data_IF_835009533202
#
_entry.id   IF_835009533202
#
_cell.length_a   1.000
_cell.length_b   1.000
_cell.length_c   1.000
_cell.angle_alpha   90.00
_cell.angle_beta   90.00
_cell.angle_gamma   90.00
#
_symmetry.space_group_name_H-M   'P 1'
#
loop_
_entity.id
_entity.type
_entity.pdbx_description
1 polymer ?
#
# COMPACT_ATOMS: atom_id res chain seq x y z
N UNK A 1 2.16 -15.31 37.35
CA UNK A 1 4.02 -14.54 36.67
C UNK A 1 4.46 -15.93 35.93
N UNK A 2 4.18 -15.13 34.16
CA UNK A 2 4.55 -16.24 32.95
C UNK A 2 6.12 -15.91 32.68
N UNK A 3 6.98 -16.81 33.22
CA UNK A 3 8.33 -16.94 33.18
C UNK A 3 8.56 -16.74 31.36
N UNK A 4 9.36 -15.83 30.78
CA UNK A 4 9.66 -15.70 29.44
C UNK A 4 11.09 -16.70 29.54
N UNK A 5 10.88 -17.82 29.21
CA UNK A 5 12.35 -18.32 28.92
C UNK A 5 12.71 -17.73 27.75
N UNK A 6 13.94 -17.81 27.84
CA UNK A 6 15.28 -16.81 26.90
C UNK A 6 15.40 -17.94 25.59
N UNK A 7 15.10 -17.30 24.55
CA UNK A 7 15.64 -17.68 23.44
C UNK A 7 17.13 -18.91 23.17
N UNK A 8 17.24 -19.79 22.75
CA UNK A 8 18.40 -20.37 22.67
C UNK A 8 18.89 -19.88 21.50
N UNK A 9 20.78 -19.76 20.92
CA UNK A 9 21.12 -18.80 19.83
C UNK A 9 20.56 -19.51 18.85
N UNK A 10 20.40 -20.46 18.40
CA UNK A 10 19.46 -21.17 16.82
C UNK A 10 18.03 -20.29 17.12
N UNK A 11 16.85 -20.60 18.04
CA UNK A 11 15.57 -20.03 18.24
C UNK A 11 15.59 -18.40 18.02
N UNK A 12 16.86 -17.51 18.06
CA UNK A 12 17.17 -16.44 18.19
C UNK A 12 17.65 -15.93 16.51
N UNK A 13 18.40 -16.85 16.36
CA UNK A 13 19.05 -16.86 14.53
C UNK A 13 17.60 -16.71 13.59
N UNK A 14 16.74 -17.45 14.19
CA UNK A 14 15.44 -18.58 13.19
C UNK A 14 14.06 -16.99 13.32
N UNK A 15 14.28 -16.61 14.42
CA UNK A 15 13.27 -14.84 14.97
C UNK A 15 14.39 -14.15 13.95
N UNK A 16 15.26 -13.52 14.20
CA UNK A 16 15.97 -13.01 13.62
C UNK A 16 15.58 -12.91 11.69
N UNK A 17 15.76 -14.04 11.69
CA UNK A 17 15.94 -14.14 10.04
C UNK A 17 14.52 -13.82 9.63
N UNK A 18 13.46 -14.48 10.16
CA UNK A 18 11.76 -13.48 10.10
C UNK A 18 11.89 -12.54 10.09
N UNK A 19 12.13 -11.99 11.08
CA UNK A 19 12.05 -10.28 11.50
C UNK A 19 12.90 -9.65 9.93
N UNK A 20 14.33 -10.32 9.83
CA UNK A 20 14.85 -9.50 8.71
C UNK A 20 13.89 -9.19 7.56
N UNK A 21 13.35 -10.83 7.05
CA UNK A 21 12.39 -11.20 5.87
C UNK A 21 11.50 -9.76 5.30
N UNK A 22 10.93 -9.98 7.01
CA UNK A 22 10.27 -8.98 7.28
C UNK A 22 10.29 -7.39 6.99
N UNK A 23 11.55 -6.65 7.46
CA UNK A 23 12.00 -5.66 7.48
C UNK A 23 12.59 -5.67 5.77
N UNK A 24 12.93 -6.29 5.38
CA UNK A 24 13.44 -6.38 3.79
C UNK A 24 12.10 -5.98 2.87
N UNK A 25 11.35 -6.50 3.24
CA UNK A 25 9.50 -6.73 2.14
C UNK A 25 8.92 -5.07 2.44
N UNK A 26 9.23 -4.83 4.14
CA UNK A 26 8.97 -3.69 4.26
C UNK A 26 9.95 -2.27 3.78
N UNK A 27 10.52 -2.67 3.76
CA UNK A 27 11.67 -1.52 2.74
C UNK A 27 11.86 -1.47 1.49
N UNK A 28 11.05 -2.67 0.45
CA UNK A 28 11.30 -3.11 -0.60
C UNK A 28 10.05 -1.95 -1.07
N UNK A 29 8.85 -2.07 0.26
CA UNK A 29 7.49 -1.54 0.13
C UNK A 29 7.34 0.13 0.00
N UNK A 30 8.18 0.51 1.05
CA UNK A 30 8.87 1.66 0.99
C UNK A 30 9.64 2.53 -0.38
N UNK A 31 10.66 2.04 -0.35
CA UNK A 31 11.42 2.13 -1.95
C UNK A 31 10.53 2.16 -3.17
N UNK A 32 9.46 1.51 -3.51
CA UNK A 32 8.64 1.41 -3.91
C UNK A 32 7.68 2.49 -3.96
N UNK A 33 7.11 3.01 -3.02
CA UNK A 33 6.40 4.31 -2.90
C UNK A 33 7.29 5.35 -3.07
N UNK A 34 8.37 5.37 -2.91
CA UNK A 34 9.16 6.60 -2.93
C UNK A 34 9.35 6.47 -4.51
N UNK A 35 9.64 5.54 -5.42
CA UNK A 35 9.79 5.38 -6.49
C UNK A 35 8.21 5.84 -7.45
N UNK A 36 7.54 6.01 -6.93
CA UNK A 36 6.46 6.47 -7.54
C UNK A 36 6.23 7.75 -7.53
N UNK A 37 6.85 8.38 -8.69
CA UNK A 37 7.06 10.02 -8.44
C UNK A 37 5.38 10.46 -8.37
N UNK A 38 4.83 11.26 -7.17
CA UNK A 38 3.66 12.02 -7.00
C UNK A 38 2.87 12.82 -8.18
N UNK A 39 3.66 13.31 -9.03
CA UNK A 39 2.91 13.85 -9.95
C UNK A 39 2.61 12.95 -11.16
N UNK A 40 3.62 12.11 -11.29
CA UNK A 40 2.94 10.51 -12.41
C UNK A 40 1.78 9.90 -11.42
N UNK A 41 1.55 9.68 -10.68
CA UNK A 41 0.54 9.31 -10.00
C UNK A 41 -0.65 10.23 -10.12
N UNK A 42 -0.57 10.99 -9.87
CA UNK A 42 -1.68 12.24 -10.06
C UNK A 42 -2.37 11.98 -11.39
N UNK A 43 -1.38 12.09 -12.46
CA UNK A 43 -1.20 11.69 -13.47
C UNK A 43 -2.20 10.78 -14.28
N UNK A 44 -1.73 9.69 -13.78
CA UNK A 44 -2.41 8.82 -13.85
C UNK A 44 -3.90 8.14 -12.88
N UNK A 45 -4.34 8.98 -11.94
CA UNK A 45 -5.38 9.02 -11.43
C UNK A 45 -6.23 10.00 -12.25
N UNK A 46 -5.60 11.07 -12.50
CA UNK A 46 -6.50 11.84 -13.38
C UNK A 46 -7.34 11.44 -14.69
N UNK A 47 -6.15 10.87 -15.44
CA UNK A 47 -6.42 9.96 -16.80
C UNK A 47 -7.57 9.12 -16.53
N UNK A 48 -7.45 8.23 -15.43
CA UNK A 48 -8.23 7.19 -15.09
C UNK A 48 -9.92 7.57 -15.22
N UNK A 49 -9.87 8.78 -13.91
CA UNK A 49 -10.98 9.17 -13.84
C UNK A 49 -11.65 9.78 -14.69
N UNK A 50 -11.27 10.75 -15.82
CA UNK A 50 -12.09 11.34 -17.20
C UNK A 50 -12.15 9.63 -18.13
N UNK A 51 -11.01 9.18 -18.32
CA UNK A 51 -11.91 7.50 -19.20
C UNK A 51 -12.68 6.77 -18.16
N UNK A 52 -12.91 6.98 -17.34
CA UNK A 52 -13.55 6.00 -16.23
C UNK A 52 -13.31 4.47 -16.07
N UNK A 53 -11.93 4.30 -16.18
CA UNK A 53 -11.35 3.27 -16.00
C UNK A 53 -10.98 2.67 -14.66
N UNK A 54 -10.64 1.29 -14.86
CA UNK A 54 -10.64 0.53 -13.99
C UNK A 54 -8.99 0.57 -13.44
N UNK A 55 -8.46 0.68 -12.04
CA UNK A 55 -7.22 0.71 -11.60
C UNK A 55 -7.03 0.06 -10.50
N UNK A 56 -5.67 -0.81 -11.19
CA UNK A 56 -5.24 -1.45 -9.59
C UNK A 56 -4.28 -0.62 -8.62
N UNK A 57 -4.52 -0.80 -7.85
CA UNK A 57 -4.09 0.48 -6.32
C UNK A 57 -3.54 -0.38 -5.55
N UNK A 58 -2.45 0.18 -4.89
CA UNK A 58 -1.10 -0.46 -4.21
C UNK A 58 -1.26 0.37 -2.97
N UNK A 59 -2.20 -0.16 -1.76
CA UNK A 59 -2.18 1.16 -0.96
C UNK A 59 -1.40 0.47 0.68
N UNK A 60 -0.47 1.36 1.46
CA UNK A 60 -0.40 1.71 2.70
C UNK A 60 -1.51 1.40 3.50
N UNK A 61 -1.55 0.41 4.26
CA UNK A 61 -2.69 0.38 5.51
C UNK A 61 -2.02 1.38 7.02
N UNK A 62 -3.02 1.32 7.83
CA UNK A 62 -1.97 2.24 8.82
C UNK A 62 -0.83 1.61 9.61
N UNK A 63 -1.41 0.06 10.04
CA UNK A 63 -0.07 -0.63 10.31
C UNK A 63 0.80 -0.82 9.60
N UNK A 64 1.23 -0.40 8.48
CA UNK A 64 1.93 -0.74 7.35
C UNK A 64 2.12 -1.81 6.53
N UNK A 65 0.91 -2.58 6.69
CA UNK A 65 0.51 -3.35 5.96
C UNK A 65 0.33 -3.11 4.21
N UNK A 66 0.74 -3.33 3.17
CA UNK A 66 0.30 -3.33 2.40
C UNK A 66 -1.34 -3.81 1.74
N UNK A 67 -2.12 -3.27 0.82
CA UNK A 67 -3.12 -3.72 0.45
C UNK A 67 -3.50 -3.36 -1.08
N UNK A 68 -3.86 -4.17 -1.85
CA UNK A 68 -4.12 -4.22 -2.92
C UNK A 68 -5.61 -4.33 -3.21
N UNK A 69 -6.18 -3.09 -3.99
CA UNK A 69 -7.62 -2.37 -4.39
C UNK A 69 -7.76 -2.59 -5.88
N UNK A 70 -8.94 -3.01 -6.60
CA UNK A 70 -9.44 -2.58 -7.67
C UNK A 70 -10.06 -1.45 -7.50
N UNK A 71 -10.35 -0.69 -8.28
CA UNK A 71 -10.72 0.95 -8.21
C UNK A 71 -11.19 1.59 -9.11
N UNK A 72 -12.08 2.62 -9.25
CA UNK A 72 -12.53 3.63 -10.28
C UNK A 72 -12.54 4.81 -9.46
N UNK A 73 -12.05 5.96 -10.06
CA UNK A 73 -11.44 7.25 -9.51
C UNK A 73 -12.79 8.20 -9.93
N UNK A 74 -13.28 8.44 -8.24
CA UNK A 74 -14.43 9.56 -8.26
C UNK A 74 -14.06 10.73 -8.52
N UNK A 75 -13.10 11.30 -7.79
CA UNK A 75 -12.89 12.41 -7.75
C UNK A 75 -11.11 12.42 -7.34
N UNK A 76 -10.66 13.39 -7.67
CA UNK A 76 -9.17 14.05 -7.30
C UNK A 76 -9.42 14.91 -6.54
N UNK A 77 -8.87 14.89 -5.24
CA UNK A 77 -8.82 16.46 -4.13
C UNK A 77 -7.52 16.65 -4.10
N UNK A 78 -6.96 17.98 -3.29
CA UNK A 78 -5.40 18.07 -3.01
C UNK A 78 -5.64 17.39 -1.97
N UNK A 79 -4.57 16.37 -2.12
CA UNK A 79 -3.81 15.23 -0.70
C UNK A 79 -4.64 14.25 -0.74
N UNK A 80 -6.14 13.79 -1.27
CA UNK A 80 -6.94 12.78 -1.30
C UNK A 80 -7.64 12.58 -2.58
N UNK A 81 -7.97 10.77 -2.29
CA UNK A 81 -8.26 10.76 -3.39
C UNK A 81 -9.90 9.69 -3.10
N UNK A 82 -11.09 10.27 -3.87
CA UNK A 82 -12.08 9.54 -3.41
C UNK A 82 -12.37 8.48 -4.72
N UNK A 83 -12.65 7.50 -3.89
CA UNK A 83 -12.51 5.70 -5.19
C UNK A 83 -13.15 5.55 -4.95
N UNK A 84 -14.14 4.45 -5.73
CA UNK A 84 -14.83 3.37 -5.52
C UNK A 84 -13.97 2.18 -5.60
N UNK A 85 -14.41 0.96 -4.75
CA UNK A 85 -13.69 0.12 -4.80
C UNK A 85 -15.16 -0.92 -5.64
N UNK A 86 -14.08 -1.46 -6.55
CA UNK A 86 -15.13 -2.26 -7.73
C UNK A 86 -15.69 -3.49 -6.88
N UNK A 87 -14.45 -4.06 -6.06
CA UNK A 87 -14.88 -6.05 -5.96
C UNK A 87 -15.78 -5.64 -4.14
N UNK A 88 -15.30 -4.43 -3.26
CA UNK A 88 -16.06 -4.47 -1.88
C UNK A 88 -17.26 -3.84 -2.14
N UNK A 89 -17.49 -2.99 -2.99
CA UNK A 89 -18.79 -1.94 -3.50
C UNK A 89 -18.80 -0.84 -2.82
N UNK A 90 -18.02 -0.67 -2.32
CA UNK A 90 -17.42 0.74 -1.07
C UNK A 90 -16.74 2.21 -1.53
N UNK A 91 -17.53 2.87 -1.33
CA UNK A 91 -16.55 4.61 -1.02
C UNK A 91 -15.20 4.27 -0.35
N UNK A 92 -14.25 4.75 -0.76
CA UNK A 92 -12.65 4.76 -0.04
C UNK A 92 -12.60 6.43 -0.63
N UNK A 93 -11.87 6.86 0.77
CA UNK A 93 -11.25 8.14 0.88
C UNK A 93 -9.54 7.60 0.88
N UNK A 94 -8.76 7.97 0.15
CA UNK A 94 -7.19 7.93 0.46
C UNK A 94 -6.66 9.11 0.25
N UNK A 95 -5.60 9.18 1.46
CA UNK A 95 -4.52 9.96 1.39
C UNK A 95 -3.36 9.99 -0.19
N UNK A 96 -2.99 10.65 -0.48
CA UNK A 96 -1.96 10.64 -1.73
C UNK A 96 -0.92 9.61 -1.41
N UNK A 97 -0.25 10.50 0.12
CA UNK A 97 1.08 9.43 0.23
C UNK A 97 0.81 8.20 0.59
N UNK A 98 -0.50 7.52 0.53
CA UNK A 98 -0.43 6.13 1.20
C UNK A 98 -0.83 5.25 -0.45
N UNK A 99 -0.14 6.21 -1.41
CA UNK A 99 -0.56 5.19 -2.77
C UNK A 99 0.86 4.90 -2.87
N UNK A 100 0.82 3.71 -2.63
CA UNK A 100 2.29 2.99 -3.15
C UNK A 100 2.58 2.82 -4.36
N UNK A 101 1.72 2.13 -5.36
CA UNK A 101 1.89 2.05 -6.79
C UNK A 101 0.51 2.41 -7.35
N UNK A 102 0.41 2.55 -8.57
CA UNK A 102 -1.03 2.97 -9.12
C UNK A 102 -0.48 2.23 -11.07
N UNK A 103 -1.62 1.23 -11.37
CA UNK A 103 -1.42 0.42 -12.48
C UNK A 103 -2.49 0.55 -13.05
N UNK A 104 -2.83 0.58 -14.56
CA UNK A 104 -4.03 0.05 -15.59
C UNK A 104 -4.66 -1.21 -14.81
N UNK A 105 -5.78 -1.31 -14.92
CA UNK A 105 -6.14 -2.62 -14.88
C UNK A 105 -7.27 -3.33 -16.09
#
# INVERSE_FOLDING_TARGET
SVRRRRPGRRELAALVGRLRVGQEALQAAGESAMATDPVHALAVLRQAQSSRSRLRLTLAGPDGAVQERQVRVMAVEPGRVRLRDVVHETELTVAVHRIVSVEAG
#
